data_IF_660022854436
#
_entry.id   IF_660022854436
#
_cell.length_a   1.000
_cell.length_b   1.000
_cell.length_c   1.000
_cell.angle_alpha   90.00
_cell.angle_beta   90.00
_cell.angle_gamma   90.00
#
_symmetry.space_group_name_H-M   'P 1'
#
loop_
_entity.id
_entity.type
_entity.pdbx_description
1 polymer ?
#
# COMPACT_ATOMS: atom_id res chain seq x y z
N UNK A 1 4.66 19.67 -29.43
CA UNK A 1 3.73 20.14 -29.18
C UNK A 1 3.77 19.97 -27.73
N UNK A 2 3.02 21.61 -27.45
CA UNK A 2 3.81 21.96 -25.44
C UNK A 2 2.16 21.42 -24.89
N UNK A 3 2.35 20.45 -23.81
CA UNK A 3 1.60 19.83 -23.32
C UNK A 3 1.53 20.50 -22.10
N UNK A 4 0.30 21.45 -22.06
CA UNK A 4 0.04 22.58 -21.24
C UNK A 4 -0.20 21.85 -19.76
N UNK A 5 0.21 22.72 -18.35
CA UNK A 5 0.21 21.71 -16.92
C UNK A 5 -0.85 21.52 -16.48
N UNK A 6 -1.77 21.85 -16.88
CA UNK A 6 -3.52 21.25 -16.87
C UNK A 6 -3.50 19.47 -17.40
N UNK A 7 -2.64 19.39 -18.55
CA UNK A 7 -2.27 17.93 -19.14
C UNK A 7 -1.75 17.25 -18.28
N UNK A 8 -0.66 18.03 -18.24
CA UNK A 8 0.46 16.60 -17.20
C UNK A 8 -0.07 16.15 -16.11
N UNK A 9 -0.58 17.74 -15.21
CA UNK A 9 -1.43 16.61 -14.24
C UNK A 9 -2.40 15.95 -13.97
N UNK A 10 -3.44 15.92 -14.78
CA UNK A 10 -4.07 14.98 -15.51
C UNK A 10 -3.52 13.31 -15.87
N UNK A 11 -2.53 13.32 -16.60
CA UNK A 11 -1.44 12.64 -17.33
C UNK A 11 -1.39 11.44 -15.42
N UNK A 12 -0.42 12.87 -14.97
CA UNK A 12 -0.08 12.12 -13.79
C UNK A 12 -0.94 11.42 -12.62
N UNK A 13 -2.05 11.96 -12.22
CA UNK A 13 -3.01 11.57 -11.61
C UNK A 13 -3.69 10.08 -12.32
N UNK A 14 -4.25 9.93 -13.85
CA UNK A 14 -4.29 8.64 -14.41
C UNK A 14 -3.31 7.62 -14.19
N UNK A 15 -1.71 8.43 -14.60
CA UNK A 15 -0.77 7.12 -14.05
C UNK A 15 -0.76 6.60 -12.78
N UNK A 16 -0.64 7.50 -11.94
CA UNK A 16 -1.23 6.58 -10.01
C UNK A 16 -2.48 6.59 -9.80
N UNK A 17 -3.51 6.33 -10.91
CA UNK A 17 -4.54 5.95 -10.82
C UNK A 17 -4.49 4.37 -10.96
N UNK A 18 -3.96 4.30 -12.39
CA UNK A 18 -3.48 2.68 -12.60
C UNK A 18 -2.52 2.19 -11.84
N UNK A 19 -1.42 2.56 -10.81
CA UNK A 19 -0.37 2.36 -10.12
C UNK A 19 -1.10 1.58 -9.13
N UNK A 20 -2.15 2.18 -8.62
CA UNK A 20 -3.04 2.06 -7.55
C UNK A 20 -3.77 1.12 -8.00
N UNK A 21 -4.53 0.74 -8.43
CA UNK A 21 -5.42 -0.45 -9.29
C UNK A 21 -4.61 -1.56 -9.38
N UNK A 22 -3.34 -1.27 -10.10
CA UNK A 22 -2.58 -2.81 -10.28
C UNK A 22 -2.32 -2.79 -8.58
N UNK A 23 -2.03 -1.87 -8.28
CA UNK A 23 -1.49 -2.56 -6.69
C UNK A 23 -2.82 -3.50 -5.82
N UNK A 24 -4.12 -2.69 -5.82
CA UNK A 24 -5.31 -3.36 -5.43
C UNK A 24 -5.66 -5.04 -5.96
N UNK A 25 -5.20 -4.61 -7.27
CA UNK A 25 -5.21 -6.40 -8.11
C UNK A 25 -4.12 -7.25 -7.38
N UNK A 26 -3.35 -6.80 -7.11
CA UNK A 26 -1.79 -7.81 -6.78
C UNK A 26 -2.17 -8.09 -5.05
N UNK A 27 -3.19 -7.28 -4.19
CA UNK A 27 -3.77 -7.75 -2.97
C UNK A 27 -4.78 -8.62 -3.31
N UNK A 28 -5.85 -8.93 -4.09
CA UNK A 28 -6.68 -9.34 -4.54
C UNK A 28 -5.94 -10.50 -4.79
N UNK A 29 -5.48 -10.70 -5.79
CA UNK A 29 -4.75 -12.29 -6.09
C UNK A 29 -4.26 -12.98 -5.02
N UNK A 30 -3.38 -11.62 -4.01
CA UNK A 30 -2.88 -12.74 -2.73
C UNK A 30 -3.86 -13.50 -1.91
N UNK A 31 -4.90 -12.49 -1.70
CA UNK A 31 -6.39 -13.18 -1.24
C UNK A 31 -6.74 -14.61 -1.69
N UNK A 32 -6.78 -14.74 -2.93
CA UNK A 32 -7.79 -15.73 -3.52
C UNK A 32 -6.29 -17.20 -3.46
N UNK A 33 -5.01 -16.62 -3.86
CA UNK A 33 -4.38 -17.25 -3.57
C UNK A 33 -4.04 -18.24 -2.65
N UNK A 34 -3.62 -17.21 -1.31
CA UNK A 34 -4.11 -18.20 0.28
C UNK A 34 -5.41 -18.42 0.74
N UNK A 35 -6.57 -18.08 0.04
CA UNK A 35 -7.93 -17.92 0.46
C UNK A 35 -7.44 -16.99 1.62
N UNK A 36 -7.32 -16.39 2.05
CA UNK A 36 -7.39 -15.23 3.08
C UNK A 36 -7.77 -14.29 3.03
N UNK A 37 -9.14 -13.55 3.82
CA UNK A 37 -9.24 -11.77 3.53
C UNK A 37 -8.37 -11.36 5.08
N UNK A 38 -8.12 -10.06 4.12
CA UNK A 38 -7.32 -8.88 4.90
C UNK A 38 -7.69 -7.45 4.36
N UNK A 39 -7.62 -6.77 5.07
CA UNK A 39 -7.46 -5.29 4.77
C UNK A 39 -6.10 -4.66 5.24
N UNK A 40 -5.66 -4.05 4.42
CA UNK A 40 -3.92 -2.99 4.51
C UNK A 40 -4.37 -1.61 4.67
N UNK A 41 -4.34 -1.27 5.94
CA UNK A 41 -3.90 0.30 5.83
C UNK A 41 -2.69 1.22 5.98
N UNK A 42 -2.60 2.57 5.31
CA UNK A 42 -2.00 2.68 5.10
C UNK A 42 -1.59 4.02 5.59
N UNK A 43 -0.08 4.62 5.63
CA UNK A 43 -0.16 6.21 6.14
C UNK A 43 -0.02 6.88 5.02
N UNK A 44 0.28 8.53 5.36
CA UNK A 44 0.02 9.57 4.38
C UNK A 44 1.17 9.14 3.35
N UNK A 45 2.38 8.09 3.54
CA UNK A 45 3.48 8.29 2.44
C UNK A 45 2.94 6.89 1.85
N UNK A 46 1.77 6.69 2.15
CA UNK A 46 1.40 5.09 1.41
C UNK A 46 2.13 4.08 2.35
N UNK A 47 3.16 3.78 2.86
CA UNK A 47 3.95 2.85 3.31
C UNK A 47 2.41 2.09 4.34
N UNK A 48 2.95 0.90 4.95
CA UNK A 48 1.89 -0.05 5.42
C UNK A 48 2.06 0.42 6.96
N UNK A 49 0.94 0.46 7.38
CA UNK A 49 0.65 1.04 9.16
C UNK A 49 0.33 -1.01 9.74
N UNK A 50 -0.51 -1.00 8.96
CA UNK A 50 -1.38 -2.18 9.74
C UNK A 50 -2.12 -2.86 8.58
N UNK A 51 -2.13 -4.60 8.60
CA UNK A 51 -2.47 -5.52 8.02
C UNK A 51 -3.82 -6.17 9.07
N UNK A 52 -5.02 -5.97 8.60
CA UNK A 52 -6.24 -6.97 9.31
C UNK A 52 -6.15 -8.33 8.48
N UNK A 53 -6.02 -9.46 8.95
CA UNK A 53 -6.38 -10.63 8.74
C UNK A 53 -7.95 -10.57 9.45
N UNK A 54 -9.15 -11.29 8.85
CA UNK A 54 -10.40 -11.63 9.21
C UNK A 54 -10.73 -12.55 9.10
N UNK A 55 -11.68 -13.73 9.78
CA UNK A 55 -12.32 -15.01 9.71
C UNK A 55 -11.03 -15.97 9.26
N UNK A 56 -9.94 -15.90 10.22
CA UNK A 56 -8.92 -16.78 10.69
C UNK A 56 -9.39 -18.28 10.58
N UNK A 57 -9.29 -19.20 10.57
CA UNK A 57 -10.03 -20.35 10.77
C UNK A 57 -8.37 -21.27 11.86
N UNK A 58 -8.60 -21.42 12.65
CA UNK A 58 -7.51 -22.27 13.38
C UNK A 58 -7.66 -23.53 14.21
N UNK A 59 -7.14 -24.70 13.99
CA UNK A 59 -7.42 -26.03 14.46
C UNK A 59 -8.07 -25.62 16.02
N UNK A 60 -8.41 -26.21 16.91
CA UNK A 60 -8.52 -25.81 18.49
C UNK A 60 -9.82 -24.89 18.40
N UNK A 61 -10.78 -24.70 17.64
CA UNK A 61 -12.09 -24.37 18.09
C UNK A 61 -12.10 -22.81 18.21
N UNK A 62 -11.05 -22.11 17.32
CA UNK A 62 -10.99 -20.66 17.12
C UNK A 62 -11.36 -20.58 15.55
N UNK A 63 -13.06 -20.07 15.20
CA UNK A 63 -13.26 -19.53 14.42
C UNK A 63 -13.63 -18.26 14.07
N UNK A 64 -13.33 -17.66 13.04
CA UNK A 64 -13.76 -16.18 12.80
C UNK A 64 -12.70 -14.87 13.74
N UNK A 65 -11.48 -15.76 13.53
CA UNK A 65 -10.00 -14.88 14.57
C UNK A 65 -9.94 -13.74 13.43
N UNK A 66 -9.79 -12.60 14.12
CA UNK A 66 -9.29 -11.42 13.40
C UNK A 66 -8.19 -10.94 14.61
N UNK A 67 -6.72 -10.25 13.38
CA UNK A 67 -5.81 -10.33 13.87
C UNK A 67 -5.11 -8.63 13.61
N UNK A 68 -4.42 -7.81 14.05
CA UNK A 68 -3.96 -6.93 13.36
C UNK A 68 -2.77 -7.07 13.08
N UNK A 69 -2.07 -7.04 12.55
CA UNK A 69 -0.25 -6.93 12.39
C UNK A 69 -0.07 -5.83 12.17
N UNK A 70 1.16 -5.95 12.65
CA UNK A 70 1.98 -4.06 12.29
C UNK A 70 3.36 -4.29 12.03
N UNK A 71 3.49 -3.94 10.54
CA UNK A 71 4.68 -4.29 10.33
C UNK A 71 6.10 -3.83 10.43
N UNK A 72 5.73 -2.75 11.08
CA UNK A 72 7.13 -1.92 11.85
C UNK A 72 8.04 -2.64 12.80
N UNK A 73 6.53 -3.12 14.12
CA UNK A 73 7.67 -3.83 15.18
C UNK A 73 7.18 -5.51 14.72
N UNK A 74 6.52 -5.92 13.83
CA UNK A 74 6.08 -7.33 13.74
C UNK A 74 5.46 -7.94 14.80
N UNK A 75 4.79 -7.51 15.70
CA UNK A 75 3.70 -7.21 16.53
C UNK A 75 2.13 -7.77 15.85
N UNK A 76 1.60 -9.35 16.13
CA UNK A 76 0.31 -9.11 16.24
C UNK A 76 -0.77 -9.11 17.40
N UNK A 77 -1.76 -8.11 17.11
CA UNK A 77 -2.50 -7.96 18.37
C UNK A 77 -4.21 -8.73 17.84
N UNK A 78 -4.41 -9.40 18.58
CA UNK A 78 -6.16 -10.09 18.80
C UNK A 78 -7.05 -8.77 18.76
N UNK A 79 -8.00 -9.00 17.86
CA UNK A 79 -9.09 -8.29 17.59
C UNK A 79 -10.58 -9.17 17.70
N UNK A 80 -11.41 -9.19 18.85
CA UNK A 80 -12.50 -10.46 18.55
C UNK A 80 -13.47 -9.23 18.38
N UNK A 81 -14.51 -9.20 17.47
CA UNK A 81 -15.46 -8.52 16.80
C UNK A 81 -16.78 -9.35 17.33
N UNK A 82 -16.96 -10.25 18.11
CA UNK A 82 -17.86 -11.07 18.41
C UNK A 82 -17.96 -10.46 19.64
N UNK A 83 -17.31 -9.65 20.61
CA UNK A 83 -17.00 -9.19 21.81
C UNK A 83 -16.83 -8.23 22.01
N UNK A 84 -17.79 -7.09 22.83
CA UNK A 84 -17.23 -5.93 22.69
C UNK A 84 -17.05 -5.61 24.43
N UNK A 85 -16.43 -6.85 25.16
CA UNK A 85 -15.79 -7.09 26.31
C UNK A 85 -14.63 -6.98 26.00
N UNK A 86 -13.37 -5.85 26.40
CA UNK A 86 -11.98 -6.11 27.01
C UNK A 86 -11.60 -7.06 27.15
N UNK A 87 -12.36 -7.67 28.69
CA UNK A 87 -12.03 -8.49 29.33
C UNK A 87 -11.65 -9.77 28.86
N UNK A 88 -11.55 -10.09 27.60
CA UNK A 88 -11.21 -10.99 26.63
C UNK A 88 -10.05 -10.97 26.31
N UNK A 89 -9.30 -10.08 26.23
CA UNK A 89 -8.08 -9.51 26.15
C UNK A 89 -6.37 -9.92 26.95
N UNK A 90 -7.35 -10.56 28.18
CA UNK A 90 -6.08 -10.90 29.38
C UNK A 90 -6.44 -12.40 29.27
N UNK A 91 -7.39 -13.50 28.58
CA UNK A 91 -7.30 -14.68 28.52
C UNK A 91 -6.15 -15.50 28.13
N UNK A 92 -5.62 -16.03 28.36
CA UNK A 92 -4.24 -16.76 28.33
C UNK A 92 -4.28 -17.54 26.86
N UNK A 93 -5.77 -17.92 26.70
CA UNK A 93 -5.99 -18.77 25.38
C UNK A 93 -5.60 -17.89 24.02
N UNK A 94 -5.57 -16.46 24.33
CA UNK A 94 -5.37 -16.05 23.15
C UNK A 94 -4.18 -15.25 23.20
N UNK A 95 -3.49 -14.88 24.28
CA UNK A 95 -1.89 -15.37 24.43
C UNK A 95 -1.31 -16.18 23.67
N UNK A 96 -1.37 -17.78 23.87
CA UNK A 96 -1.22 -18.54 23.09
C UNK A 96 -1.32 -18.61 22.06
N UNK A 97 -2.96 -17.92 20.91
CA UNK A 97 -3.15 -18.02 19.86
C UNK A 97 -2.05 -17.27 19.00
N UNK A 98 -1.96 -15.49 19.60
CA UNK A 98 -1.09 -14.63 19.50
C UNK A 98 0.40 -15.06 18.93
N UNK A 99 0.47 -15.98 19.91
CA UNK A 99 2.31 -16.54 19.60
C UNK A 99 2.48 -17.57 18.63
N UNK A 100 1.13 -18.16 18.88
CA UNK A 100 1.30 -19.06 17.39
C UNK A 100 0.85 -18.59 16.09
N UNK A 101 0.58 -17.66 15.88
CA UNK A 101 0.13 -16.74 14.98
C UNK A 101 1.21 -16.15 14.38
N UNK A 102 2.04 -15.57 15.20
CA UNK A 102 3.54 -14.81 15.35
C UNK A 102 4.62 -15.92 14.60
N UNK A 103 4.30 -17.47 15.04
CA UNK A 103 5.07 -18.06 14.51
C UNK A 103 4.39 -18.89 12.95
N UNK A 104 3.23 -18.70 12.64
CA UNK A 104 2.67 -18.84 11.46
C UNK A 104 3.60 -18.53 10.05
N UNK A 105 4.34 -19.49 9.87
CA UNK A 105 4.79 -19.56 8.41
C UNK A 105 4.26 -18.81 7.02
N UNK A 106 2.82 -19.33 7.22
CA UNK A 106 2.09 -19.01 5.98
C UNK A 106 1.26 -17.54 6.06
N UNK A 107 1.58 -17.53 7.45
CA UNK A 107 1.00 -16.02 7.66
C UNK A 107 1.68 -15.16 7.29
N UNK A 108 3.42 -15.01 7.69
CA UNK A 108 4.27 -14.17 7.62
C UNK A 108 4.99 -14.25 5.93
N UNK A 109 4.50 -15.83 5.23
CA UNK A 109 4.50 -15.12 3.97
C UNK A 109 3.46 -14.18 3.30
N UNK A 110 2.35 -14.67 3.50
CA UNK A 110 1.46 -13.68 2.87
C UNK A 110 1.90 -12.40 3.69
N UNK A 111 2.32 -12.16 4.44
CA UNK A 111 2.61 -10.63 5.04
C UNK A 111 3.67 -10.04 3.69
N UNK A 112 5.06 -10.80 4.20
CA UNK A 112 5.95 -10.80 2.84
C UNK A 112 5.55 -10.20 1.62
N UNK A 113 4.71 -10.92 0.87
CA UNK A 113 4.00 -10.82 -0.21
C UNK A 113 3.44 -9.84 -0.20
N UNK A 114 2.19 -8.87 0.76
CA UNK A 114 1.65 -7.55 0.64
C UNK A 114 2.60 -6.43 0.80
N UNK A 115 3.95 -6.97 1.80
CA UNK A 115 5.12 -5.70 1.77
C UNK A 115 5.27 -5.58 0.61
N UNK A 116 6.06 -6.83 -0.32
CA UNK A 116 6.67 -6.49 -1.53
C UNK A 116 5.58 -5.26 -2.37
N UNK A 117 4.16 -5.77 -2.77
CA UNK A 117 3.66 -5.41 -3.69
C UNK A 117 3.40 -4.03 -2.99
N UNK A 118 3.46 -3.47 -1.66
CA UNK A 118 3.33 -2.35 -1.35
C UNK A 118 4.76 -1.56 -1.90
N UNK A 119 5.89 -2.12 -1.44
CA UNK A 119 6.73 -1.15 -1.82
C UNK A 119 7.09 -1.37 -3.05
N UNK A 120 6.50 -2.05 -3.75
CA UNK A 120 6.53 -2.05 -5.92
C UNK A 120 5.68 -0.68 -6.02
N UNK A 121 5.03 -0.48 -5.58
CA UNK A 121 3.47 0.70 -5.94
C UNK A 121 4.41 1.82 -5.03
N UNK A 122 4.74 1.87 -4.06
CA UNK A 122 5.74 3.39 -3.69
C UNK A 122 6.98 3.91 -4.73
N UNK A 123 7.24 2.59 -4.95
CA UNK A 123 8.24 2.59 -6.06
C UNK A 123 8.14 3.29 -7.41
N UNK A 124 6.77 3.02 -7.73
CA UNK A 124 6.10 3.29 -9.04
C UNK A 124 5.47 4.86 -8.91
N UNK A 125 4.77 5.04 -7.58
CA UNK A 125 4.73 6.12 -7.72
C UNK A 125 5.48 7.24 -7.56
N UNK A 126 6.66 6.84 -6.99
CA UNK A 126 7.73 8.06 -6.71
C UNK A 126 8.63 7.85 -8.59
N UNK A 127 8.42 6.61 -9.18
CA UNK A 127 8.89 6.99 -10.35
C UNK A 127 8.40 7.67 -11.53
N UNK A 128 6.94 7.91 -11.65
CA UNK A 128 5.99 8.22 -11.73
C UNK A 128 5.88 9.71 -11.24
N UNK A 129 5.83 10.33 -10.07
CA UNK A 129 6.53 11.83 -9.48
C UNK A 129 7.67 12.10 -10.10
N UNK A 130 9.03 11.53 -10.47
CA UNK A 130 9.79 11.64 -11.07
C UNK A 130 10.09 12.17 -12.52
N UNK A 131 9.17 11.38 -13.41
CA UNK A 131 8.72 11.29 -15.24
C UNK A 131 8.26 12.78 -15.15
N UNK A 132 7.36 13.14 -14.35
CA UNK A 132 6.25 14.25 -14.70
C UNK A 132 7.02 15.72 -14.27
N UNK A 133 7.74 15.33 -12.51
CA UNK A 133 9.26 17.04 -12.37
C UNK A 133 9.83 16.86 -13.63
N UNK A 134 10.93 15.81 -14.59
CA UNK A 134 11.19 15.86 -15.67
C UNK A 134 10.60 16.55 -16.63
N UNK A 135 9.55 15.79 -16.84
CA UNK A 135 8.18 16.71 -18.15
C UNK A 135 8.36 18.18 -17.84
N UNK A 136 8.37 18.62 -16.69
CA UNK A 136 7.65 19.53 -16.16
C UNK A 136 8.80 20.60 -16.15
N UNK A 137 9.91 20.17 -15.41
CA UNK A 137 11.87 20.85 -16.25
C UNK A 137 11.74 20.81 -17.69
N UNK A 138 11.45 20.12 -18.34
CA UNK A 138 12.13 20.37 -19.49
C UNK A 138 10.85 21.61 -21.03
N UNK A 139 9.67 20.86 -20.35
CA UNK A 139 9.19 22.53 -20.66
C UNK A 139 9.29 23.69 -20.60
N UNK A 140 9.50 23.73 -19.23
CA UNK A 140 10.48 25.13 -18.54
C UNK A 140 11.42 25.14 -19.13
N UNK A 141 12.43 25.32 -19.45
CA UNK A 141 13.51 25.15 -20.25
C UNK A 141 13.37 25.15 -21.73
N UNK A 142 12.57 24.90 -22.41
CA UNK A 142 11.87 24.66 -23.90
C UNK A 142 11.43 26.36 -24.03
N UNK A 143 10.51 26.69 -23.02
CA UNK A 143 9.91 28.03 -22.88
C UNK A 143 10.46 29.01 -22.33
N UNK A 144 11.90 28.93 -22.21
CA UNK A 144 13.27 29.22 -22.04
C UNK A 144 13.79 30.18 -23.37
N UNK A 145 14.14 28.79 -23.68
CA UNK A 145 14.71 28.84 -24.86
C UNK A 145 14.47 29.46 -26.21
N UNK A 146 12.67 29.43 -26.43
CA UNK A 146 11.75 30.29 -27.37
C UNK A 146 12.16 31.33 -27.04
N UNK A 147 11.55 31.91 -25.57
CA UNK A 147 11.75 33.31 -25.49
C UNK A 147 12.93 34.21 -25.70
N UNK A 148 13.86 33.12 -25.31
CA UNK A 148 15.59 33.71 -25.83
C UNK A 148 15.53 33.83 -27.23
N UNK A 149 15.09 33.01 -27.74
CA UNK A 149 15.06 33.12 -29.37
C UNK A 149 14.05 34.38 -29.90
N UNK A 150 12.95 34.35 -29.66
CA UNK A 150 12.04 35.77 -29.62
C UNK A 150 12.79 36.84 -29.39
N UNK A 151 13.98 36.80 -28.14
CA UNK A 151 13.91 38.57 -28.07
C UNK A 151 15.26 39.09 -29.21
N UNK A 152 16.19 37.73 -29.41
CA UNK A 152 17.41 37.30 -30.64
C UNK A 152 16.25 38.15 -31.94
N UNK A 153 15.19 37.86 -32.41
CA UNK A 153 14.47 38.28 -33.54
C UNK A 153 14.25 39.37 -33.63
N UNK A 154 14.09 40.19 -32.52
CA UNK A 154 13.51 40.85 -32.26
C UNK A 154 14.38 42.00 -31.80
N UNK A 155 15.79 42.15 -32.39
CA UNK A 155 17.42 42.76 -32.52
C UNK A 155 17.18 43.16 -34.06
#
# INVERSE_FOLDING_TARGET
MNINNEELIKKKIADKDKAKLKYKQKLNSIKQHYGIEFSVEHLKNNEVENIRFVNLKYKNGFENVCVNYNPNNKKISYIDYEFTDTRIVKNTKHKKLVATLEKDYKLNLIVGEIERANNDYVRELEEIDNYYVELEKNNSEKIKELDITKKDKNE
#
